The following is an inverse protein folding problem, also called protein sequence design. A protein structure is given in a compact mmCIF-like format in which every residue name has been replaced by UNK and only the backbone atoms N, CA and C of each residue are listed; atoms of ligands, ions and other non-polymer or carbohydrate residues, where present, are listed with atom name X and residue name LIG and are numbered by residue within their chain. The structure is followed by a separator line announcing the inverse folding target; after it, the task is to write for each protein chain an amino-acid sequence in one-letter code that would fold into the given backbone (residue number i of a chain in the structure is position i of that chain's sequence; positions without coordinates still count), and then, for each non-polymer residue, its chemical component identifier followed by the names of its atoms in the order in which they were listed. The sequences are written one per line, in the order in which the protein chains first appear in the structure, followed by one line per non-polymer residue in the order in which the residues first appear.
data_IF_361835073870
#
_entry.id   IF_361835073870
#
_cell.length_a   1.000
_cell.length_b   1.000
_cell.length_c   1.000
_cell.angle_alpha   90.00
_cell.angle_beta   90.00
_cell.angle_gamma   90.00
#
_symmetry.space_group_name_H-M   'P 1'
#
loop_
_entity.id
_entity.type
_entity.pdbx_description
1 polymer ?
#
# COMPACT_ATOMS: atom_id res chain seq x y z
N UNK A 1 9.46 3.21 8.22
CA UNK A 1 7.72 3.62 8.85
C UNK A 1 6.78 2.90 8.34
N UNK A 2 5.72 2.58 9.33
CA UNK A 2 4.67 1.65 8.87
C UNK A 2 3.01 2.77 8.96
N UNK A 3 2.83 3.10 7.55
CA UNK A 3 1.61 3.42 7.68
C UNK A 3 0.46 2.75 7.58
N UNK A 4 -0.72 2.95 7.86
CA UNK A 4 -1.78 1.80 8.34
C UNK A 4 -3.34 2.83 7.80
N UNK A 5 -3.96 2.36 7.52
CA UNK A 5 -5.57 3.11 6.87
C UNK A 5 -6.90 1.99 7.34
N UNK A 6 -7.43 2.29 7.84
CA UNK A 6 -8.83 1.72 8.76
C UNK A 6 -10.09 1.93 7.48
N UNK A 7 -10.32 1.02 7.12
CA UNK A 7 -11.80 1.10 6.59
C UNK A 7 -12.93 0.07 7.30
N UNK A 8 -14.07 0.52 7.10
CA UNK A 8 -14.94 -0.15 7.58
C UNK A 8 -15.55 -1.52 7.67
N UNK A 9 -15.09 -1.66 5.59
CA UNK A 9 -15.32 -3.21 5.09
C UNK A 9 -14.31 -3.62 4.41
N UNK A 10 -13.86 -4.55 3.99
CA UNK A 10 -13.24 -5.03 2.70
C UNK A 10 -14.25 -5.61 1.70
N UNK A 11 -13.61 -5.29 0.46
CA UNK A 11 -14.28 -5.64 -0.57
C UNK A 11 -13.11 -6.93 -1.36
N UNK A 12 -14.10 -7.56 -2.22
CA UNK A 12 -14.02 -8.54 -3.17
C UNK A 12 -15.00 -8.48 -4.91
N UNK A 13 -13.74 -8.22 -5.58
CA UNK A 13 -14.96 -8.09 -6.80
C UNK A 13 -16.17 -6.77 -6.39
N UNK A 14 -16.01 -6.32 -6.69
CA UNK A 14 -16.92 -5.26 -6.19
C UNK A 14 -18.02 -5.32 -4.94
N UNK A 15 -17.90 -6.33 -3.96
CA UNK A 15 -18.80 -7.05 -3.44
C UNK A 15 -18.47 -6.61 -2.39
N UNK A 16 -18.93 -6.32 -1.06
CA UNK A 16 -18.33 -6.30 0.30
C UNK A 16 -18.53 -7.45 1.48
N UNK A 17 -17.36 -7.92 1.55
CA UNK A 17 -16.88 -9.28 1.80
C UNK A 17 -16.99 -9.39 3.67
N UNK A 18 -16.07 -8.97 4.29
CA UNK A 18 -15.54 -8.51 5.75
C UNK A 18 -15.82 -7.23 6.54
N UNK A 19 -16.48 -7.08 7.62
CA UNK A 19 -16.31 -6.09 8.45
C UNK A 19 -14.94 -5.75 8.69
N UNK A 20 -14.26 -4.53 8.51
CA UNK A 20 -13.18 -3.84 9.29
C UNK A 20 -11.89 -4.43 8.36
N UNK A 21 -11.14 -3.61 7.95
CA UNK A 21 -10.19 -3.69 6.58
C UNK A 21 -9.11 -2.60 7.01
N UNK A 22 -7.81 -2.98 7.80
CA UNK A 22 -6.87 -2.33 7.84
C UNK A 22 -5.69 -2.57 6.76
N UNK A 23 -5.52 -1.60 5.88
CA UNK A 23 -4.00 -1.58 5.18
C UNK A 23 -3.21 -0.87 5.47
N UNK A 24 -1.73 -1.48 4.76
CA UNK A 24 -0.60 -0.97 5.27
C UNK A 24 0.32 -0.42 4.66
N UNK A 25 1.42 0.18 4.58
CA UNK A 25 2.40 0.41 3.63
C UNK A 25 3.47 0.34 4.59
N UNK A 26 4.75 -0.11 4.17
CA UNK A 26 5.77 -0.07 5.24
C UNK A 26 6.90 0.71 4.14
N UNK A 27 7.31 1.55 4.74
CA UNK A 27 8.29 2.87 3.78
C UNK A 27 10.04 2.57 4.65
N UNK A 28 10.81 2.21 3.57
CA UNK A 28 11.96 1.86 4.08
C UNK A 28 13.16 3.16 3.73
N UNK A 29 13.35 3.66 5.05
CA UNK A 29 14.43 4.77 4.88
C UNK A 29 15.87 4.62 4.86
N UNK A 30 17.08 5.17 4.28
CA UNK A 30 17.95 4.71 4.81
C UNK A 30 18.68 5.03 5.91
N UNK A 31 18.68 6.58 6.32
CA UNK A 31 18.67 6.72 7.62
C UNK A 31 18.21 7.52 8.06
N UNK A 32 17.13 7.88 9.44
CA UNK A 32 16.53 8.78 9.63
C UNK A 32 16.99 9.81 10.29
N UNK A 33 18.04 9.92 10.80
CA UNK A 33 18.94 10.96 11.47
C UNK A 33 19.23 12.04 10.62
N UNK A 34 18.94 12.19 9.18
CA UNK A 34 19.02 12.75 8.28
C UNK A 34 17.74 13.75 8.30
N UNK A 35 18.31 15.30 7.53
CA UNK A 35 17.27 16.19 7.75
C UNK A 35 16.56 15.92 6.23
N UNK A 36 17.06 15.00 5.57
CA UNK A 36 16.32 14.62 4.44
C UNK A 36 16.67 12.78 3.81
N UNK A 37 15.78 12.27 4.96
CA UNK A 37 16.11 11.06 4.43
C UNK A 37 15.62 10.27 2.98
N UNK A 38 16.42 8.88 2.28
CA UNK A 38 16.06 8.75 1.17
C UNK A 38 15.45 7.38 1.39
N UNK A 39 14.56 7.51 0.57
CA UNK A 39 13.27 6.18 0.66
C UNK A 39 14.55 4.98 -0.29
N UNK A 40 14.64 4.22 0.08
CA UNK A 40 15.63 3.08 -0.56
C UNK A 40 14.28 1.50 -0.86
N UNK A 41 13.03 2.09 -0.35
CA UNK A 41 11.97 0.84 -0.73
C UNK A 41 10.88 1.58 -0.31
N UNK A 42 9.82 0.24 -0.79
CA UNK A 42 8.59 0.34 -0.13
C UNK A 42 7.99 -1.04 -0.42
N UNK A 43 6.33 -1.42 0.86
CA UNK A 43 6.52 -2.71 1.28
C UNK A 43 4.80 -2.58 1.01
N UNK A 44 3.78 -2.76 0.04
CA UNK A 44 2.66 -2.61 0.27
C UNK A 44 1.75 -3.97 0.36
N UNK A 45 0.89 -4.11 1.46
CA UNK A 45 -0.13 -4.79 1.98
C UNK A 45 -1.34 -5.54 0.88
N UNK A 46 -1.09 -5.99 1.13
CA UNK A 46 -1.65 -7.12 0.07
C UNK A 46 -2.93 -8.43 0.60
N UNK A 47 -3.82 -9.01 0.01
CA UNK A 47 -4.69 -10.76 0.75
C UNK A 47 -3.49 -11.57 0.28
N UNK A 48 -3.20 -12.56 1.36
CA UNK A 48 -2.54 -13.43 1.12
C UNK A 48 -3.01 -14.36 0.54
N UNK A 49 -4.19 -14.97 0.46
CA UNK A 49 -5.13 -15.61 -0.84
C UNK A 49 -5.35 -14.93 -2.27
N UNK A 50 -4.68 -15.20 -3.29
CA UNK A 50 -4.97 -15.04 -4.63
C UNK A 50 -6.22 -16.17 -4.86
N UNK A 51 -7.44 -15.46 -5.25
CA UNK A 51 -8.05 -16.28 -5.95
C UNK A 51 -7.91 -16.01 -7.67
N UNK A 52 -7.67 -16.98 -8.45
CA UNK A 52 -7.70 -17.18 -9.57
C UNK A 52 -8.86 -18.47 -10.34
N UNK A 53 -9.41 -17.81 -11.39
CA UNK A 53 -10.32 -18.37 -12.19
C UNK A 53 -9.75 -19.11 -13.68
N UNK A 54 -9.74 -20.66 -13.69
CA UNK A 54 -9.67 -20.76 -15.05
C UNK A 54 -10.64 -21.93 -15.47
N UNK A 55 -11.66 -21.64 -17.12
CA UNK A 55 -12.82 -22.60 -17.13
C UNK A 55 -13.84 -22.62 -16.32
N UNK A 56 -14.09 -22.12 -15.64
CA UNK A 56 -15.30 -22.09 -14.92
C UNK A 56 -14.79 -22.24 -13.15
N UNK A 57 -14.01 -22.86 -12.67
CA UNK A 57 -13.26 -23.43 -12.01
C UNK A 57 -12.02 -22.38 -10.79
N UNK A 58 -12.30 -22.16 -9.80
CA UNK A 58 -11.82 -21.37 -8.66
C UNK A 58 -10.98 -21.64 -7.89
N UNK A 59 -9.49 -21.14 -8.00
CA UNK A 59 -8.15 -21.85 -7.28
C UNK A 59 -7.67 -21.02 -6.75
N UNK A 60 -7.53 -21.22 -5.30
CA UNK A 60 -6.94 -20.17 -4.42
C UNK A 60 -5.38 -20.78 -4.34
N UNK A 61 -4.53 -19.56 -4.79
CA UNK A 61 -2.96 -19.65 -4.64
C UNK A 61 -2.49 -18.84 -3.65
N UNK A 62 -1.48 -19.28 -3.00
CA UNK A 62 -1.05 -18.38 -1.51
C UNK A 62 -0.04 -17.56 -2.52
N UNK A 63 -0.56 -16.30 -1.44
CA UNK A 63 0.49 -15.40 -1.88
C UNK A 63 1.01 -14.23 -1.24
N UNK A 64 2.32 -13.67 -1.10
CA UNK A 64 2.95 -12.81 -0.19
C UNK A 64 2.30 -12.15 0.34
N UNK A 65 2.14 -11.95 1.61
CA UNK A 65 1.45 -10.55 2.41
C UNK A 65 2.03 -8.99 2.10
N UNK A 66 2.55 -8.80 1.05
CA UNK A 66 3.55 -7.57 0.88
C UNK A 66 3.50 -7.49 0.00
N UNK A 67 3.40 -6.88 -1.47
CA UNK A 67 4.23 -6.36 -2.32
C UNK A 67 5.38 -5.93 -2.14
N UNK A 68 6.17 -6.34 -2.42
CA UNK A 68 7.72 -5.69 -2.10
C UNK A 68 8.33 -5.02 -3.39
N UNK A 69 9.04 -3.78 -3.01
CA UNK A 69 9.58 -3.17 -3.99
C UNK A 69 11.14 -2.57 -3.30
N UNK A 70 12.37 -3.11 -4.30
CA UNK A 70 13.32 -1.90 -3.94
C UNK A 70 13.67 -0.66 -4.30
N UNK A 71 13.02 -0.32 -5.26
CA UNK A 71 12.98 0.85 -6.12
C UNK A 71 11.46 0.91 -6.33
N UNK A 72 11.36 2.40 -6.03
CA UNK A 72 9.92 2.74 -6.09
C UNK A 72 10.24 3.73 -7.48
N UNK A 73 9.15 3.90 -8.20
CA UNK A 73 8.90 4.53 -9.41
C UNK A 73 8.61 5.92 -9.49
N UNK A 74 9.09 6.20 -10.26
CA UNK A 74 9.63 7.95 -10.25
C UNK A 74 8.41 8.49 -10.35
N UNK A 75 6.79 8.28 -10.92
CA UNK A 75 5.27 8.45 -11.55
C UNK A 75 4.85 8.18 -10.22
N UNK A 76 5.29 7.56 -9.02
CA UNK A 76 4.39 6.75 -8.12
C UNK A 76 4.77 8.23 -6.86
N UNK A 77 5.57 8.90 -6.96
CA UNK A 77 5.83 10.54 -6.17
C UNK A 77 5.03 11.27 -6.61
N UNK A 78 4.43 12.34 -5.48
CA UNK A 78 3.21 13.29 -5.43
C UNK A 78 4.27 14.43 -6.34
N UNK A 79 3.45 14.95 -7.38
CA UNK A 79 3.88 15.72 -8.83
C UNK A 79 4.56 15.39 -9.74
N UNK A 80 4.69 13.86 -9.95
CA UNK A 80 5.51 13.39 -10.69
C UNK A 80 4.86 13.73 -11.83
N UNK A 81 5.03 14.03 -13.33
CA UNK A 81 4.09 14.20 -14.23
C UNK A 81 4.84 13.53 -15.30
N UNK A 82 4.05 12.66 -16.55
CA UNK A 82 4.11 12.22 -17.53
C UNK A 82 3.85 13.16 -18.87
N UNK A 83 4.55 13.70 -19.53
CA UNK A 83 4.33 14.80 -20.47
C UNK A 83 4.37 13.91 -22.25
N UNK A 84 2.95 14.08 -22.37
CA UNK A 84 3.13 12.94 -23.79
C UNK A 84 3.70 13.86 -25.26
N UNK A 85 4.62 13.75 -25.37
CA UNK A 85 5.41 13.97 -26.73
C UNK A 85 4.36 13.67 -27.98
N UNK A 86 5.48 14.10 -29.23
CA UNK A 86 5.52 13.22 -30.73
C UNK A 86 4.81 11.77 -30.38
N UNK A 87 3.87 11.77 -31.54
CA UNK A 87 3.56 9.71 -32.05
C UNK A 87 5.02 9.36 -32.71
N UNK A 88 5.12 8.45 -32.15
CA UNK A 88 6.17 7.55 -32.87
C UNK A 88 6.02 6.72 -33.76
N UNK A 89 4.89 5.88 -33.81
CA UNK A 89 3.61 5.38 -34.49
C UNK A 89 2.38 5.02 -34.79
N UNK A 90 1.57 4.15 -34.98
CA UNK A 90 0.56 3.76 -35.11
C UNK A 90 -0.45 3.45 -33.76
N UNK A 91 -0.39 4.54 -32.99
CA UNK A 91 -1.27 4.73 -31.65
C UNK A 91 0.39 4.47 -30.33
N UNK A 92 1.44 5.13 -30.44
CA UNK A 92 2.36 5.16 -30.22
C UNK A 92 3.04 6.33 -29.45
N UNK A 93 3.04 6.53 -28.50
CA UNK A 93 3.18 8.49 -28.06
C UNK A 93 4.93 8.05 -27.18
N UNK A 94 5.49 8.80 -27.23
CA UNK A 94 6.64 9.20 -26.91
C UNK A 94 6.50 10.00 -25.79
N UNK A 95 7.27 9.73 -24.10
CA UNK A 95 6.58 10.39 -22.95
C UNK A 95 7.81 10.61 -22.62
N UNK A 96 8.20 11.94 -21.92
CA UNK A 96 8.91 12.66 -21.08
C UNK A 96 8.29 12.38 -19.66
N UNK A 97 8.84 12.67 -18.27
CA UNK A 97 8.84 12.14 -17.07
C UNK A 97 9.19 13.36 -16.28
N UNK A 98 8.70 14.38 -15.49
CA UNK A 98 9.33 15.22 -14.97
C UNK A 98 9.21 14.62 -13.43
N UNK A 99 10.65 14.48 -12.80
CA UNK A 99 10.60 13.58 -11.55
C UNK A 99 9.42 14.78 -10.46
N UNK A 100 8.59 14.03 -9.36
CA UNK A 100 8.02 14.87 -8.52
C UNK A 100 8.66 15.10 -7.09
N UNK A 101 7.96 15.06 -5.86
CA UNK A 101 8.40 14.93 -4.52
C UNK A 101 9.31 13.86 -4.30
N UNK A 102 11.01 14.13 -3.59
CA UNK A 102 11.32 13.20 -3.40
C UNK A 102 11.09 12.42 -1.78
N UNK A 103 10.13 12.81 -1.03
CA UNK A 103 9.02 13.09 0.03
C UNK A 103 8.03 12.32 0.37
N UNK A 104 6.99 12.25 -0.94
CA UNK A 104 6.17 12.03 -1.00
C UNK A 104 6.18 11.05 -2.24
N UNK A 105 4.96 9.90 -1.36
CA UNK A 105 4.32 9.07 -2.19
C UNK A 105 2.62 8.76 -2.36
N UNK A 106 2.69 8.70 -3.79
CA UNK A 106 1.23 8.39 -4.07
C UNK A 106 0.70 6.94 -4.09
N UNK A 107 -0.43 6.80 -3.21
CA UNK A 107 -0.88 5.23 -2.85
C UNK A 107 -2.52 5.20 -3.40
N UNK A 108 -3.18 4.32 -3.94
CA UNK A 108 -4.29 4.58 -3.97
C UNK A 108 -4.83 2.99 -3.57
N UNK A 109 -6.01 2.76 -3.38
CA UNK A 109 -6.72 1.67 -2.78
C UNK A 109 -8.04 0.92 -3.83
N UNK A 110 -6.93 0.07 -4.90
CA UNK A 110 -8.25 -0.04 -5.92
C UNK A 110 -8.38 -1.35 -6.01
N UNK A 111 -8.93 -1.92 -7.13
CA UNK A 111 -8.09 -3.49 -7.79
C UNK A 111 -7.36 -3.22 -9.14
N UNK A 112 -5.90 -4.59 -8.21
CA UNK A 112 -5.48 -4.34 -9.84
C UNK A 112 -5.95 -5.25 -11.15
N UNK A 113 -6.85 -6.55 -11.00
CA UNK A 113 -7.76 -7.01 -11.61
C UNK A 113 -9.20 -7.01 -11.63
N UNK A 114 -9.97 -7.67 -12.20
CA UNK A 114 -11.16 -8.16 -11.96
C UNK A 114 -11.57 -9.33 -11.32
N UNK A 115 -12.02 -9.83 -10.73
CA UNK A 115 -11.65 -11.14 -9.31
C UNK A 115 -10.48 -11.09 -8.21
N UNK A 116 -10.07 -9.95 -7.75
CA UNK A 116 -9.02 -9.66 -6.73
C UNK A 116 -9.82 -9.25 -5.16
N UNK A 117 -9.24 -8.74 -4.57
CA UNK A 117 -9.54 -8.20 -3.30
C UNK A 117 -8.96 -7.02 -3.77
N UNK A 118 -9.59 -5.82 -3.15
CA UNK A 118 -9.21 -4.50 -2.63
C UNK A 118 -7.73 -4.47 -2.35
N UNK A 119 -6.39 -4.00 -2.66
CA UNK A 119 -5.52 -4.18 -1.89
C UNK A 119 -4.50 -2.48 -2.64
N UNK A 120 -3.87 -1.69 -1.40
CA UNK A 120 -2.77 -1.03 -1.82
C UNK A 120 -1.89 -1.24 -3.17
N UNK A 121 -1.95 0.39 -3.87
CA UNK A 121 -1.09 0.10 -5.14
C UNK A 121 -0.59 1.63 -5.07
N UNK A 122 0.56 1.35 -5.90
CA UNK A 122 1.33 2.59 -6.12
C UNK A 122 0.52 3.57 -6.95
N UNK A 123 0.55 4.73 -7.28
CA UNK A 123 -1.02 5.19 -8.46
C UNK A 123 0.46 6.37 -9.38
N UNK A 124 0.15 6.83 -10.41
CA UNK A 124 0.01 7.79 -10.93
C UNK A 124 -0.68 9.11 -10.92
N UNK A 125 -1.49 8.89 -10.12
CA UNK A 125 -2.41 10.23 -10.16
C UNK A 125 -2.39 10.86 -8.47
N UNK A 126 -2.48 12.32 -8.48
CA UNK A 126 -2.21 12.64 -7.19
C UNK A 126 -3.73 12.77 -6.54
N UNK A 127 -3.74 12.20 -5.22
CA UNK A 127 -4.83 11.50 -4.10
C UNK A 127 -4.70 13.28 -3.30
N UNK A 128 -5.19 12.71 -2.22
CA UNK A 128 -5.45 13.64 -1.05
C UNK A 128 -4.31 13.40 0.41
N UNK A 129 -4.23 14.12 1.04
CA UNK A 129 -3.36 13.91 2.58
C UNK A 129 -4.05 13.75 3.38
N UNK A 130 -4.24 12.70 4.52
CA UNK A 130 -5.24 12.32 5.21
C UNK A 130 -4.23 13.16 6.77
N UNK A 131 -5.21 13.55 7.69
CA UNK A 131 -4.21 13.84 9.05
C UNK A 131 -3.91 12.70 9.49
N UNK A 132 -2.43 12.88 9.46
CA UNK A 132 -1.65 11.86 10.29
C UNK A 132 -1.41 12.10 11.95
N UNK A 133 -2.32 10.41 12.74
CA UNK A 133 -1.47 10.51 14.58
C UNK A 133 -0.55 9.53 14.27
N UNK A 134 0.49 9.38 14.64
CA UNK A 134 1.91 8.52 15.13
C UNK A 134 1.34 7.62 16.62
N UNK A 135 1.60 6.36 16.37
CA UNK A 135 1.51 6.07 17.32
C UNK A 135 1.66 6.62 18.82
N UNK A 136 2.85 7.40 19.16
CA UNK A 136 3.58 7.76 20.31
C UNK A 136 2.36 8.64 20.61
N UNK A 137 1.72 9.30 19.61
CA UNK A 137 0.79 10.50 19.90
C UNK A 137 -0.89 9.95 20.12
N UNK A 138 -1.07 8.84 20.13
CA UNK A 138 -2.58 7.97 20.53
C UNK A 138 -2.10 8.07 22.04
N UNK A 139 -3.78 8.56 23.12
CA UNK A 139 -3.45 8.08 24.55
C UNK A 139 -3.58 6.70 24.61
N UNK A 140 -3.05 6.20 26.08
CA UNK A 140 -2.70 4.73 26.53
C UNK A 140 -4.23 4.40 26.19
N UNK A 141 -5.70 4.61 26.45
CA UNK A 141 -6.94 3.97 26.03
C UNK A 141 -6.81 3.46 24.72
N UNK A 142 -6.63 4.63 23.83
CA UNK A 142 -6.47 4.60 22.25
C UNK A 142 -5.41 3.58 21.34
N UNK A 143 -4.67 3.40 22.29
CA UNK A 143 -2.90 2.14 22.24
C UNK A 143 -3.89 0.78 22.69
N UNK A 144 -4.41 0.75 24.34
CA UNK A 144 -5.28 -0.47 24.31
C UNK A 144 -6.07 -0.80 23.93
N UNK A 145 -6.83 -0.35 23.26
CA UNK A 145 -8.43 -0.14 22.33
C UNK A 145 -7.51 -1.42 21.14
N UNK A 146 -6.59 -0.47 20.19
CA UNK A 146 -6.10 -1.20 19.58
C UNK A 146 -5.07 -2.59 19.30
N UNK A 147 -4.85 -2.49 20.77
CA UNK A 147 -3.91 -3.88 21.07
C UNK A 147 -4.79 -4.92 21.03
N UNK A 148 -6.05 -4.67 22.10
CA UNK A 148 -6.96 -5.51 22.09
C UNK A 148 -8.23 -5.92 21.19
N UNK A 149 -8.82 -4.83 20.91
CA UNK A 149 -9.86 -5.09 20.07
C UNK A 149 -9.74 -5.94 19.14
N UNK A 150 -11.03 -7.00 18.70
CA UNK A 150 -11.41 -7.88 17.42
C UNK A 150 -11.80 -7.54 16.59
N UNK A 151 -10.99 -6.89 15.30
CA UNK A 151 -11.36 -6.44 14.00
C UNK A 151 -11.54 -7.69 13.17
N UNK A 152 -11.55 -9.17 13.42
CA UNK A 152 -12.32 -10.10 12.98
C UNK A 152 -10.98 -10.92 12.11
N UNK A 153 -11.35 -10.82 10.29
CA UNK A 153 -10.02 -11.28 9.58
C UNK A 153 -8.66 -10.63 9.66
N UNK A 154 -9.21 -8.91 10.34
CA UNK A 154 -7.69 -8.13 9.79
C UNK A 154 -7.57 -7.58 10.99
N UNK A 155 -6.18 -7.88 11.01
CA UNK A 155 -5.05 -7.15 11.83
C UNK A 155 -4.41 -5.89 12.02
N UNK A 156 -4.48 -5.22 12.94
CA UNK A 156 -3.65 -4.21 13.20
C UNK A 156 -2.38 -4.07 13.40
N UNK A 157 -1.83 -3.30 11.61
CA UNK A 157 -0.37 -3.88 11.18
C UNK A 157 0.72 -3.06 12.23
N UNK A 158 0.30 -2.00 13.10
CA UNK A 158 1.48 -1.35 13.74
C UNK A 158 1.27 -1.21 15.48
N UNK A 159 0.53 -2.38 15.99
CA UNK A 159 0.08 -2.50 17.20
C UNK A 159 1.12 -3.49 17.95
N UNK A 160 1.90 -3.31 19.30
CA UNK A 160 2.51 -3.65 19.60
C UNK A 160 2.64 -5.42 19.85
N UNK A 161 1.79 -5.65 19.47
CA UNK A 161 1.73 -7.77 19.15
C UNK A 161 1.68 -7.77 17.89
N UNK A 162 1.66 -7.32 16.61
CA UNK A 162 2.19 -7.25 15.21
C UNK A 162 3.08 -6.81 14.43
N UNK A 163 3.55 -5.74 14.99
CA UNK A 163 4.47 -4.85 14.25
C UNK A 163 5.66 -5.25 14.05
N UNK A 164 6.19 -6.36 14.82
CA UNK A 164 7.50 -7.10 14.18
C UNK A 164 7.38 -7.88 13.40
N UNK A 165 6.35 -8.87 13.53
CA UNK A 165 6.17 -9.68 11.78
C UNK A 165 5.68 -8.53 11.04
N UNK A 166 5.05 -7.66 11.41
CA UNK A 166 4.69 -6.71 9.96
C UNK A 166 5.95 -6.32 9.15
N UNK A 167 6.99 -5.28 10.08
CA UNK A 167 8.46 -5.49 9.23
C UNK A 167 9.22 -6.87 8.64
N UNK A 168 8.88 -8.17 9.47
CA UNK A 168 9.55 -8.92 8.93
C UNK A 168 9.11 -9.10 7.39
N UNK A 169 7.61 -9.78 7.53
CA UNK A 169 6.86 -9.79 6.46
C UNK A 169 7.01 -8.92 5.10
N UNK A 170 7.00 -7.95 5.49
CA UNK A 170 7.27 -6.36 4.54
C UNK A 170 8.85 -6.20 4.41
N UNK A 171 9.69 -6.82 4.90
CA UNK A 171 11.57 -6.42 4.45
C UNK A 171 11.83 -6.98 3.12
N UNK A 172 12.40 -6.24 2.12
CA UNK A 172 12.40 -6.43 0.66
C UNK A 172 13.95 -6.70 0.04
N UNK A 173 14.64 -6.83 1.02
CA UNK A 173 15.92 -6.71 1.04
C UNK A 173 16.91 -7.83 1.56
#
# INVERSE_FOLDING_TARGET
MVFAWYFPKSFWSFEAVDCHYWASMVLWLDNPALSAPKIIGASLQQQLLKKRGFLGFMFTEPREPYFKQTSIDIMSYVGAQRIRLNPIGYRRWSYNFTPGSNVSTRVTHTYWNSFEYLALHFSETDGQFQDLIMWEQLTDEARSALNSADFGESKVPFNDENIEETLELAWPF
#
